data_IF_669426205215
#
_entry.id   IF_669426205215
#
_cell.length_a   1.000
_cell.length_b   1.000
_cell.length_c   1.000
_cell.angle_alpha   90.00
_cell.angle_beta   90.00
_cell.angle_gamma   90.00
#
_symmetry.space_group_name_H-M   'P 1'
#
loop_
_entity.id
_entity.type
_entity.pdbx_description
1 polymer ?
#
# COMPACT_ATOMS: atom_id res chain seq x y z
N UNK A 1 28.90 27.48 8.98
CA UNK A 1 28.59 26.94 10.28
C UNK A 1 26.65 25.91 10.33
N UNK A 2 26.23 27.13 9.54
CA UNK A 2 24.28 26.34 10.17
C UNK A 2 24.32 25.32 9.19
N UNK A 3 25.09 25.04 8.19
CA UNK A 3 24.15 23.68 7.64
C UNK A 3 25.21 22.05 8.51
N UNK A 4 26.03 22.62 9.00
CA UNK A 4 26.45 21.00 9.85
C UNK A 4 25.57 21.17 10.90
N UNK A 5 24.77 22.56 11.08
CA UNK A 5 23.66 22.59 12.79
C UNK A 5 22.42 21.67 12.60
N UNK A 6 22.37 21.92 10.98
CA UNK A 6 21.27 21.65 10.77
C UNK A 6 20.73 20.37 10.24
N UNK A 7 22.09 19.72 10.10
CA UNK A 7 22.16 18.11 9.82
C UNK A 7 22.44 17.40 11.02
N UNK A 8 23.06 18.13 12.35
CA UNK A 8 23.45 16.85 13.27
C UNK A 8 21.56 17.33 13.78
N UNK A 9 20.78 18.86 13.94
CA UNK A 9 19.46 18.59 13.97
C UNK A 9 18.41 17.42 13.53
N UNK A 10 18.64 17.24 12.46
CA UNK A 10 18.23 16.02 11.21
C UNK A 10 18.02 15.09 11.95
N UNK A 11 19.66 14.48 11.89
CA UNK A 11 20.37 13.11 12.49
C UNK A 11 19.80 13.06 13.74
N UNK A 12 19.51 13.83 14.72
CA UNK A 12 18.90 13.63 15.93
C UNK A 12 16.80 13.43 16.26
N UNK A 13 16.58 14.00 15.39
CA UNK A 13 15.26 13.80 14.70
C UNK A 13 14.77 12.30 14.46
N UNK A 14 15.85 11.42 13.71
CA UNK A 14 15.33 10.86 12.77
C UNK A 14 16.00 9.24 14.62
N UNK A 15 17.16 9.19 15.16
CA UNK A 15 17.41 8.36 16.05
C UNK A 15 16.13 8.80 17.04
N UNK A 16 15.78 9.82 16.95
CA UNK A 16 13.96 10.05 18.28
C UNK A 16 13.48 9.32 17.44
N UNK A 17 12.58 9.48 16.00
CA UNK A 17 11.98 8.57 15.77
C UNK A 17 11.94 6.94 15.30
N UNK A 18 13.02 7.00 15.40
CA UNK A 18 13.59 5.07 15.69
C UNK A 18 13.26 4.59 16.85
N UNK A 19 13.86 5.18 17.97
CA UNK A 19 13.29 4.64 19.04
C UNK A 19 12.05 4.61 19.68
N UNK A 20 11.35 5.64 19.29
CA UNK A 20 9.88 5.44 19.33
C UNK A 20 9.07 4.38 18.77
N UNK A 21 10.00 4.64 17.27
CA UNK A 21 9.00 2.82 16.67
C UNK A 21 9.49 1.52 16.78
N UNK A 22 10.80 1.64 17.75
CA UNK A 22 11.45 0.22 18.34
C UNK A 22 10.65 0.14 20.00
N UNK A 23 9.77 1.04 20.11
CA UNK A 23 9.47 1.19 21.48
C UNK A 23 10.78 0.76 22.94
N UNK A 24 11.51 1.92 22.49
CA UNK A 24 12.36 1.59 23.30
C UNK A 24 12.33 2.88 24.47
N UNK A 25 11.12 3.03 25.13
CA UNK A 25 10.65 3.85 25.61
C UNK A 25 12.09 4.59 26.96
N UNK A 26 12.36 3.43 27.83
CA UNK A 26 13.63 4.33 28.77
C UNK A 26 14.45 5.10 27.76
N UNK A 27 15.33 4.50 27.09
CA UNK A 27 16.44 5.37 26.27
C UNK A 27 15.51 6.52 25.36
N UNK A 28 14.38 6.30 24.82
CA UNK A 28 14.07 7.59 24.14
C UNK A 28 13.70 8.76 25.24
N UNK A 29 13.20 8.11 26.55
CA UNK A 29 13.17 9.06 27.62
C UNK A 29 14.65 9.98 28.22
N UNK A 30 15.59 8.90 28.36
CA UNK A 30 16.68 9.48 28.54
C UNK A 30 17.45 10.17 27.34
N UNK A 31 17.40 9.66 25.77
CA UNK A 31 18.19 10.33 25.24
C UNK A 31 17.68 12.18 24.78
N UNK A 32 16.00 11.92 24.92
CA UNK A 32 15.12 13.18 24.69
C UNK A 32 16.05 14.37 26.32
N UNK A 33 16.17 13.61 27.21
CA UNK A 33 16.51 14.70 28.25
C UNK A 33 18.36 14.90 28.16
N UNK A 34 18.80 14.09 27.38
CA UNK A 34 20.38 14.89 27.15
C UNK A 34 20.27 15.52 26.40
N UNK A 35 19.58 15.16 24.84
CA UNK A 35 19.14 16.61 24.03
C UNK A 35 18.99 17.95 24.40
N UNK A 36 17.92 17.77 25.44
CA UNK A 36 17.64 19.45 26.22
C UNK A 36 18.70 20.20 26.91
N UNK A 37 19.38 18.86 27.94
CA UNK A 37 20.40 19.59 28.58
C UNK A 37 21.65 19.80 27.33
N UNK A 38 22.24 18.98 26.46
CA UNK A 38 23.38 20.03 25.58
C UNK A 38 22.86 20.76 24.51
N UNK A 39 21.64 21.33 24.63
CA UNK A 39 21.30 22.49 23.87
C UNK A 39 21.29 21.81 22.83
N UNK A 40 21.15 20.89 22.44
CA UNK A 40 20.30 20.08 20.68
C UNK A 40 19.05 20.59 20.46
N UNK A 41 18.42 21.34 19.56
CA UNK A 41 17.35 21.25 19.20
C UNK A 41 16.88 19.99 18.69
N UNK A 42 15.96 19.10 19.03
CA UNK A 42 15.15 18.29 18.32
C UNK A 42 14.52 18.66 17.73
N UNK A 43 14.92 18.71 15.85
CA UNK A 43 14.11 18.91 14.49
C UNK A 43 12.89 18.37 15.04
N UNK A 44 11.56 18.99 14.96
CA UNK A 44 10.57 18.81 14.57
C UNK A 44 10.50 18.25 13.48
N UNK A 45 10.88 17.17 12.96
CA UNK A 45 10.75 16.88 11.64
C UNK A 45 9.29 17.03 10.64
N UNK A 46 9.79 18.15 9.70
CA UNK A 46 8.46 18.78 9.10
C UNK A 46 7.80 17.97 8.68
N UNK A 47 8.25 16.46 8.84
CA UNK A 47 7.49 15.32 8.30
C UNK A 47 6.47 14.79 9.36
N UNK A 48 6.89 14.66 10.64
CA UNK A 48 6.41 13.64 11.84
C UNK A 48 4.90 13.54 12.31
N UNK A 49 4.28 14.92 12.01
CA UNK A 49 3.03 14.56 12.87
C UNK A 49 2.14 15.57 11.99
N UNK A 50 1.91 16.24 10.56
CA UNK A 50 0.70 16.70 9.74
C UNK A 50 1.29 15.85 8.65
N UNK A 51 2.38 14.99 8.37
CA UNK A 51 2.12 13.55 6.92
C UNK A 51 1.27 12.81 7.88
N UNK A 52 1.69 12.06 9.32
CA UNK A 52 1.19 10.96 10.03
C UNK A 52 -0.32 11.24 10.21
N UNK A 53 -1.16 12.38 10.43
CA UNK A 53 -2.14 12.37 10.16
C UNK A 53 -2.87 11.96 9.02
N UNK A 54 -2.52 13.35 8.18
CA UNK A 54 -3.16 12.80 6.51
C UNK A 54 -2.74 11.65 6.23
N UNK A 55 -1.87 10.63 6.52
CA UNK A 55 -1.24 9.63 5.84
C UNK A 55 -1.84 8.69 6.36
N UNK A 56 -2.28 8.55 7.58
CA UNK A 56 -3.13 7.98 8.66
C UNK A 56 -4.23 7.86 7.93
N UNK A 57 -5.24 9.09 7.64
CA UNK A 57 -6.60 8.72 7.04
C UNK A 57 -6.28 8.21 6.00
N UNK A 58 -5.51 8.67 4.69
CA UNK A 58 -5.51 8.39 3.31
C UNK A 58 -5.35 6.73 3.65
N UNK A 59 -4.52 6.13 4.57
CA UNK A 59 -4.36 4.70 4.84
C UNK A 59 -5.31 3.92 5.65
N UNK A 60 -6.21 4.79 6.17
CA UNK A 60 -7.58 4.55 6.76
C UNK A 60 -8.85 4.27 5.77
N UNK A 61 -8.84 5.27 4.44
CA UNK A 61 -9.60 5.38 3.13
C UNK A 61 -9.10 4.03 2.17
N UNK A 62 -8.14 4.25 2.01
CA UNK A 62 -7.67 2.63 1.18
C UNK A 62 -8.08 1.92 1.45
N UNK A 63 -7.84 1.41 3.07
CA UNK A 63 -8.14 -0.06 3.71
C UNK A 63 -9.56 -0.45 3.41
N UNK A 64 -10.58 1.14 4.02
CA UNK A 64 -12.01 0.83 3.85
C UNK A 64 -12.44 0.30 2.53
N UNK A 65 -11.86 1.17 1.10
CA UNK A 65 -11.81 1.14 -0.03
C UNK A 65 -11.83 -0.12 -0.47
N UNK A 66 -10.72 -1.07 0.00
CA UNK A 66 -10.11 -2.28 0.04
C UNK A 66 -10.83 -3.13 0.82
N UNK A 67 -11.74 -3.27 1.71
CA UNK A 67 -12.58 -3.78 2.63
C UNK A 67 -13.93 -4.15 1.98
N UNK A 68 -14.73 -3.09 1.19
CA UNK A 68 -16.03 -2.90 0.67
C UNK A 68 -15.81 -2.97 -1.02
N UNK A 69 -15.09 -3.24 -0.98
CA UNK A 69 -14.90 -3.89 -2.52
C UNK A 69 -14.66 -2.34 -3.65
N UNK A 70 -14.41 -1.52 -2.92
CA UNK A 70 -14.34 -0.06 -3.84
C UNK A 70 -13.24 0.08 -4.40
N UNK A 71 -13.29 -0.46 -6.09
CA UNK A 71 -11.85 -0.40 -6.62
C UNK A 71 -11.94 0.43 -7.49
N UNK A 72 -12.26 1.55 -7.68
CA UNK A 72 -12.49 2.93 -8.01
C UNK A 72 -11.56 3.71 -7.30
N UNK A 73 -12.42 3.59 -5.73
CA UNK A 73 -11.83 4.68 -5.36
C UNK A 73 -10.10 4.57 -4.32
N UNK A 74 -10.42 3.46 -4.22
CA UNK A 74 -9.04 2.52 -3.97
C UNK A 74 -8.28 3.17 -5.30
N UNK A 75 -8.21 2.97 -6.43
CA UNK A 75 -6.91 2.85 -7.52
C UNK A 75 -6.81 4.70 -7.72
N UNK A 76 -8.00 5.01 -7.45
CA UNK A 76 -8.08 6.63 -7.62
C UNK A 76 -6.83 7.39 -6.50
N UNK A 77 -6.77 6.72 -5.06
CA UNK A 77 -6.02 7.34 -4.03
C UNK A 77 -4.69 6.97 -4.16
N UNK A 78 -4.62 5.22 -4.57
CA UNK A 78 -3.16 5.02 -4.88
C UNK A 78 -2.84 5.38 -5.84
N UNK A 79 -2.80 6.06 -6.99
CA UNK A 79 -2.45 6.89 -7.86
C UNK A 79 -1.77 8.20 -7.43
N UNK A 80 -3.05 8.50 -6.38
CA UNK A 80 -3.04 10.27 -5.63
C UNK A 80 -1.49 10.01 -4.94
N UNK A 81 -1.76 9.34 -4.30
CA UNK A 81 -0.38 8.95 -2.92
C UNK A 81 0.46 7.99 -3.09
N UNK A 82 0.56 6.98 -3.62
CA UNK A 82 1.42 6.72 -4.24
C UNK A 82 2.59 6.93 -5.70
N UNK A 83 3.77 7.08 -5.00
CA UNK A 83 4.40 8.16 -6.33
C UNK A 83 4.57 6.98 -7.48
N UNK A 84 4.90 7.54 -8.71
CA UNK A 84 5.24 6.58 -9.48
C UNK A 84 6.32 5.77 -9.90
N UNK A 85 7.32 6.27 -9.49
CA UNK A 85 8.57 6.08 -8.85
C UNK A 85 8.52 4.77 -8.15
N UNK A 86 7.43 4.69 -7.13
CA UNK A 86 7.24 2.91 -6.68
C UNK A 86 6.67 2.04 -6.95
N UNK A 87 5.43 2.74 -7.37
CA UNK A 87 4.65 1.83 -8.39
C UNK A 87 5.11 1.01 -9.39
N UNK A 88 6.16 1.63 -10.29
CA UNK A 88 6.92 1.47 -11.66
C UNK A 88 8.12 0.62 -11.59
N UNK A 89 8.60 1.41 -10.00
CA UNK A 89 10.11 1.28 -9.74
C UNK A 89 10.44 0.04 -8.91
N UNK A 90 9.87 -0.26 -7.68
CA UNK A 90 9.65 -1.45 -7.24
C UNK A 90 8.55 -2.55 -7.19
N UNK A 91 9.51 -3.55 -6.85
CA UNK A 91 9.28 -5.31 -7.58
C UNK A 91 7.78 -5.67 -6.66
N UNK A 92 8.27 -5.55 -5.13
CA UNK A 92 6.90 -5.48 -4.72
C UNK A 92 6.00 -4.79 -4.45
N UNK A 93 6.43 -3.77 -5.09
CA UNK A 93 4.92 -2.74 -4.72
C UNK A 93 4.07 -3.24 -6.33
N UNK A 94 4.54 -3.45 -7.67
CA UNK A 94 3.89 -3.82 -8.59
C UNK A 94 3.45 -5.24 -8.35
N UNK A 95 4.03 -6.50 -7.37
CA UNK A 95 3.52 -7.75 -6.93
C UNK A 95 2.03 -7.88 -6.32
N UNK A 96 1.61 -6.38 -5.18
CA UNK A 96 0.68 -5.72 -4.57
C UNK A 96 -0.22 -5.47 -5.10
N UNK A 97 0.13 -4.47 -6.13
CA UNK A 97 -0.70 -4.11 -7.22
C UNK A 97 -1.73 -5.23 -7.73
N UNK A 98 -0.56 -6.07 -8.41
CA UNK A 98 -1.69 -6.42 -8.60
C UNK A 98 -2.42 -8.13 -8.47
N UNK A 99 -2.00 -8.46 -6.85
CA UNK A 99 -2.76 -8.74 -5.67
C UNK A 99 -4.01 -8.10 -5.93
N UNK A 100 -3.57 -7.06 -5.84
CA UNK A 100 -5.25 -5.64 -5.30
C UNK A 100 -6.32 -6.04 -6.80
N UNK A 101 -5.62 -5.78 -7.51
CA UNK A 101 -6.34 -6.14 -8.81
C UNK A 101 -7.08 -7.49 -9.29
N UNK A 102 -6.31 -8.79 -8.45
CA UNK A 102 -6.84 -9.81 -8.25
C UNK A 102 -8.11 -9.76 -7.43
N UNK A 103 -8.27 -9.22 -6.32
CA UNK A 103 -9.31 -8.94 -4.75
C UNK A 103 -10.02 -8.32 -5.38
N UNK A 104 -9.91 -7.03 -6.33
CA UNK A 104 -11.18 -6.31 -7.14
C UNK A 104 -12.01 -7.26 -8.02
N UNK A 105 -11.12 -8.27 -8.72
CA UNK A 105 -11.73 -8.99 -9.39
C UNK A 105 -12.58 -9.96 -9.03
N UNK A 106 -12.34 -10.45 -8.27
CA UNK A 106 -12.99 -11.75 -7.05
C UNK A 106 -13.76 -11.25 -6.53
N UNK A 107 -13.86 -9.68 -5.82
CA UNK A 107 -14.76 -9.24 -4.37
C UNK A 107 -16.39 -9.59 -4.63
N UNK A 108 -16.78 -9.80 -5.93
CA UNK A 108 -18.41 -9.84 -5.89
C UNK A 108 -18.09 -11.25 -5.61
N UNK A 109 -17.20 -11.95 -6.14
CA UNK A 109 -17.73 -13.41 -6.11
C UNK A 109 -17.30 -13.91 -4.54
N UNK A 110 -16.60 -13.29 -3.52
CA UNK A 110 -16.27 -13.74 -2.25
C UNK A 110 -17.12 -13.63 -1.10
N UNK A 111 -17.42 -12.42 -1.22
CA UNK A 111 -18.49 -11.32 -0.53
C UNK A 111 -19.58 -10.98 -0.85
N UNK A 112 -20.56 -11.45 -2.09
CA UNK A 112 -21.93 -11.22 -2.21
C UNK A 112 -22.41 -12.74 -1.38
N UNK A 113 -23.40 -11.59 -0.63
CA UNK A 113 -24.51 -13.11 -0.21
C UNK A 113 -25.41 -13.40 -1.22
N UNK A 114 -25.31 -13.93 -1.96
CA UNK A 114 -26.42 -14.22 -3.02
C UNK A 114 -25.62 -14.33 -4.26
N UNK A 115 -26.56 -14.23 -5.49
CA UNK A 115 -25.68 -14.08 -6.77
C UNK A 115 -25.52 -12.83 -7.09
N UNK A 116 -24.36 -12.52 -7.31
CA UNK A 116 -23.72 -11.14 -7.71
C UNK A 116 -24.69 -10.68 -8.91
N UNK A 117 -24.47 -9.25 -9.34
CA UNK A 117 -25.24 -8.89 -10.22
C UNK A 117 -23.95 -9.21 -11.17
N UNK A 118 -24.38 -9.54 -12.35
CA UNK A 118 -23.89 -10.18 -13.68
C UNK A 118 -22.85 -9.19 -14.25
N UNK A 119 -23.45 -7.91 -14.04
CA UNK A 119 -23.21 -6.44 -15.16
C UNK A 119 -21.91 -6.06 -14.64
N UNK A 120 -21.88 -6.43 -13.23
CA UNK A 120 -21.08 -5.40 -12.50
C UNK A 120 -19.80 -6.16 -12.13
N UNK A 121 -19.95 -7.80 -11.99
CA UNK A 121 -18.98 -8.70 -12.54
C UNK A 121 -18.02 -8.64 -13.39
N UNK A 122 -18.98 -8.82 -15.04
CA UNK A 122 -18.33 -8.66 -16.18
C UNK A 122 -17.58 -7.19 -16.32
N UNK A 123 -17.82 -6.22 -15.74
CA UNK A 123 -17.39 -4.68 -15.94
C UNK A 123 -15.88 -4.77 -14.90
N UNK A 124 -16.05 -5.90 -13.54
CA UNK A 124 -14.39 -5.86 -13.14
C UNK A 124 -13.65 -6.77 -13.64
N UNK A 125 -13.74 -8.26 -14.30
CA UNK A 125 -13.48 -8.46 -15.17
C UNK A 125 -12.94 -8.05 -16.89
N UNK A 126 -13.66 -7.37 -16.84
CA UNK A 126 -13.26 -6.44 -18.05
C UNK A 126 -11.75 -5.76 -17.54
N UNK A 127 -12.11 -4.91 -16.36
CA UNK A 127 -11.00 -4.11 -15.97
C UNK A 127 -9.66 -4.84 -15.63
N UNK A 128 -9.64 -5.77 -14.88
CA UNK A 128 -8.72 -6.70 -15.00
C UNK A 128 -8.32 -7.02 -16.51
N UNK A 129 -8.65 -7.95 -17.04
CA UNK A 129 -8.42 -8.02 -18.66
C UNK A 129 -7.40 -6.71 -19.04
N UNK A 130 -7.97 -5.78 -19.12
CA UNK A 130 -7.10 -4.69 -19.42
C UNK A 130 -5.85 -4.29 -18.61
N UNK A 131 -6.26 -4.47 -17.47
CA UNK A 131 -4.54 -4.28 -16.41
C UNK A 131 -3.60 -5.11 -17.22
N UNK A 132 -4.27 -6.35 -17.54
CA UNK A 132 -3.46 -7.90 -17.24
C UNK A 132 -2.74 -7.41 -18.82
N UNK A 133 -3.58 -6.86 -19.51
CA UNK A 133 -2.95 -6.24 -21.08
C UNK A 133 -1.82 -5.11 -21.20
N UNK A 134 -1.62 -4.09 -19.90
CA UNK A 134 -1.21 -3.07 -19.64
C UNK A 134 0.05 -3.18 -18.97
N UNK A 135 0.02 -2.59 -17.80
CA UNK A 135 0.82 -2.84 -16.47
C UNK A 135 1.17 -4.04 -15.95
N UNK A 136 0.51 -4.91 -16.57
CA UNK A 136 0.27 -6.29 -15.73
C UNK A 136 1.13 -7.05 -16.62
N UNK A 137 1.40 -6.85 -17.62
CA UNK A 137 1.75 -7.89 -18.81
C UNK A 137 3.46 -8.15 -18.71
N UNK A 138 4.24 -7.12 -17.75
CA UNK A 138 5.45 -7.39 -17.38
C UNK A 138 5.46 -8.41 -16.11
N UNK A 139 4.33 -8.98 -15.80
CA UNK A 139 4.56 -9.75 -14.64
C UNK A 139 4.51 -11.15 -14.60
N UNK A 140 3.86 -11.34 -16.63
CA UNK A 140 3.59 -12.74 -17.39
C UNK A 140 4.75 -13.68 -17.03
N UNK A 141 5.68 -13.57 -16.75
CA UNK A 141 7.34 -14.09 -16.43
C UNK A 141 7.47 -15.15 -15.15
N UNK A 142 6.42 -14.14 -14.28
CA UNK A 142 6.74 -14.58 -12.76
C UNK A 142 5.62 -16.07 -12.66
N UNK A 143 6.56 -16.99 -11.74
CA UNK A 143 5.87 -18.31 -12.27
C UNK A 143 4.63 -18.06 -11.07
N UNK A 144 4.74 -17.08 -9.84
CA UNK A 144 3.29 -17.19 -9.20
C UNK A 144 2.74 -16.84 -9.88
N UNK A 145 2.39 -15.52 -10.71
CA UNK A 145 1.11 -14.97 -11.41
C UNK A 145 0.84 -15.73 -12.78
N UNK A 146 1.61 -16.49 -13.17
CA UNK A 146 0.96 -17.32 -14.53
C UNK A 146 -0.75 -17.90 -14.22
N UNK A 147 -0.84 -18.28 -13.14
CA UNK A 147 -2.60 -19.02 -12.84
C UNK A 147 -3.73 -17.62 -13.23
N UNK A 148 -2.96 -16.47 -13.01
CA UNK A 148 -4.12 -15.84 -12.75
C UNK A 148 -4.48 -14.76 -14.44
N UNK A 149 -3.44 -15.19 -15.01
CA UNK A 149 -3.86 -14.55 -16.30
C UNK A 149 -5.04 -15.48 -17.28
N UNK A 150 -4.91 -16.42 -16.66
CA UNK A 150 -6.42 -17.11 -17.11
C UNK A 150 -7.70 -16.32 -16.37
N UNK A 151 -7.28 -16.35 -15.28
CA UNK A 151 -8.78 -15.65 -14.63
C UNK A 151 -10.29 -15.00 -15.66
N UNK A 152 -10.01 -14.26 -15.99
CA UNK A 152 -10.94 -13.09 -16.51
C UNK A 152 -11.37 -14.08 -18.04
N UNK A 153 -11.05 -15.45 -18.51
CA UNK A 153 -11.67 -16.55 -19.05
C UNK A 153 -12.17 -17.81 -18.91
N UNK A 154 -12.04 -17.41 -16.82
CA UNK A 154 -12.32 -18.77 -16.40
C UNK A 154 -14.17 -18.47 -15.89
N UNK A 155 -15.02 -19.18 -16.41
CA UNK A 155 -16.32 -18.42 -15.74
C UNK A 155 -16.70 -19.01 -14.32
N UNK A 156 -15.99 -19.78 -14.14
CA UNK A 156 -16.48 -19.34 -12.19
C UNK A 156 -15.11 -19.58 -11.49
N UNK A 157 -14.20 -18.94 -11.26
CA UNK A 157 -13.11 -18.82 -10.68
C UNK A 157 -12.68 -19.59 -9.37
N UNK A 158 -13.96 -19.07 -8.47
CA UNK A 158 -14.64 -20.04 -7.13
C UNK A 158 -14.47 -21.29 -6.81
N UNK A 159 -14.89 -22.10 -8.04
CA UNK A 159 -14.76 -23.37 -7.79
C UNK A 159 -13.65 -24.36 -8.84
N UNK A 160 -12.71 -23.39 -9.21
CA UNK A 160 -11.68 -23.90 -10.26
C UNK A 160 -10.40 -24.03 -9.29
N UNK A 161 -9.47 -25.56 -9.45
CA UNK A 161 -8.49 -25.72 -8.60
C UNK A 161 -7.42 -24.98 -8.67
N UNK A 162 -6.82 -24.27 -9.39
CA UNK A 162 -6.17 -22.99 -9.47
C UNK A 162 -6.29 -21.97 -8.87
N UNK A 163 -7.21 -21.60 -7.96
CA UNK A 163 -7.72 -20.68 -7.63
C UNK A 163 -8.23 -20.44 -5.89
N UNK A 164 -7.74 -21.79 -5.88
CA UNK A 164 -8.32 -22.43 -4.24
C UNK A 164 -7.72 -21.76 -3.31
N UNK A 165 -6.86 -21.22 -3.28
CA UNK A 165 -6.48 -20.05 -2.35
C UNK A 165 -6.88 -18.71 -2.44
N UNK A 166 -7.78 -18.60 -2.87
CA UNK A 166 -7.95 -16.29 -3.25
C UNK A 166 -9.10 -16.46 -2.25
#
# INVERSE_FOLDING_TARGET
MGDILAHESELLGLVKEYLDFAEFEDTLKTFSKECKIKGKPLCKTVGGSFRDSKSLTIQKDLVAAFDNGDQKVFFDLWEEHVSSSVRDGDSFARKLEFYLHIHFAIYLLKYSVGRPDKEELDEKISYFKTYLETKGAALSQTTEFLPFYALPFVPNPMVHPSFKEL
#
